data_IF_522314697598
#
_entry.id   IF_522314697598
#
_cell.length_a   1.000
_cell.length_b   1.000
_cell.length_c   1.000
_cell.angle_alpha   90.00
_cell.angle_beta   90.00
_cell.angle_gamma   90.00
#
_symmetry.space_group_name_H-M   'P 1'
#
loop_
_entity.id
_entity.type
_entity.pdbx_description
1 polymer ?
#
# COMPACT_ATOMS: atom_id res chain seq x y z
N UNK A 1 13.73 8.69 -21.19
CA UNK A 1 11.92 9.10 -20.46
C UNK A 1 12.15 8.03 -18.66
N UNK A 2 12.44 8.97 -18.28
CA UNK A 2 12.16 8.33 -16.70
C UNK A 2 10.61 9.11 -16.28
N UNK A 3 9.75 7.93 -15.95
CA UNK A 3 8.12 7.64 -15.52
C UNK A 3 8.67 8.74 -14.10
N UNK A 4 8.71 9.97 -14.13
CA UNK A 4 9.50 10.98 -12.92
C UNK A 4 8.75 10.54 -10.97
N UNK A 5 7.61 10.43 -11.66
CA UNK A 5 6.78 10.58 -10.21
C UNK A 5 6.18 8.95 -9.21
N UNK A 6 6.97 8.25 -10.22
CA UNK A 6 6.46 6.68 -9.23
C UNK A 6 7.44 6.57 -7.85
N UNK A 7 6.72 6.74 -6.67
CA UNK A 7 6.95 5.88 -5.41
C UNK A 7 7.39 4.66 -5.02
N UNK A 8 8.72 4.41 -5.02
CA UNK A 8 9.06 2.81 -4.42
C UNK A 8 8.08 2.57 -3.34
N UNK A 9 7.27 1.63 -3.06
CA UNK A 9 6.80 1.33 -1.79
C UNK A 9 7.51 -0.10 -1.26
N UNK A 10 8.34 -0.63 -1.81
CA UNK A 10 8.97 -1.92 -1.33
C UNK A 10 8.80 -3.15 -2.48
N UNK A 11 9.38 -4.02 -1.96
CA UNK A 11 9.63 -5.50 -2.79
C UNK A 11 8.39 -5.79 -2.10
N UNK A 12 7.81 -7.10 -3.57
CA UNK A 12 7.05 -8.49 -3.55
C UNK A 12 7.61 -9.22 -2.21
N UNK A 13 6.89 -9.92 -1.73
CA UNK A 13 7.53 -11.21 -0.93
C UNK A 13 7.53 -12.65 -1.61
N UNK A 14 7.21 -12.25 -2.70
CA UNK A 14 7.57 -13.67 -3.42
C UNK A 14 6.94 -14.58 -3.01
N UNK A 15 5.90 -14.41 -2.62
CA UNK A 15 4.16 -15.35 -2.41
C UNK A 15 3.07 -15.67 -3.09
N UNK A 16 2.21 -16.05 -3.22
CA UNK A 16 1.07 -15.80 -3.39
C UNK A 16 -0.09 -15.87 -2.64
N UNK A 17 -1.66 -15.60 -2.83
CA UNK A 17 -2.68 -15.32 -1.98
C UNK A 17 -2.79 -16.92 -1.12
N UNK A 18 -2.49 -18.09 -1.43
CA UNK A 18 -2.56 -19.05 -0.99
C UNK A 18 -1.29 -19.81 -0.20
N UNK A 19 -0.48 -19.04 -0.05
CA UNK A 19 1.25 -19.74 0.62
C UNK A 19 0.69 -20.22 2.00
N UNK A 20 0.70 -21.74 2.08
CA UNK A 20 1.02 -22.50 3.31
C UNK A 20 2.30 -22.47 4.20
N UNK A 21 3.66 -22.00 2.76
CA UNK A 21 4.59 -22.50 3.39
C UNK A 21 5.60 -21.77 3.92
N UNK A 22 5.43 -20.35 3.56
CA UNK A 22 6.11 -19.19 3.89
C UNK A 22 7.47 -18.84 3.17
N UNK A 23 7.37 -19.94 2.11
CA UNK A 23 8.83 -19.65 1.25
C UNK A 23 8.69 -19.52 0.57
N UNK A 24 9.38 -18.70 -0.71
CA UNK A 24 9.38 -17.54 -1.79
C UNK A 24 9.13 -18.84 -2.78
N UNK A 25 8.22 -18.97 -3.63
CA UNK A 25 7.60 -19.14 -4.46
C UNK A 25 8.03 -18.98 -5.66
N UNK A 26 7.70 -17.69 -5.76
CA UNK A 26 7.94 -16.59 -7.47
C UNK A 26 8.92 -15.69 -7.15
N UNK A 27 9.22 -14.79 -8.21
CA UNK A 27 9.69 -13.57 -8.41
C UNK A 27 9.51 -12.54 -7.22
N UNK A 28 10.61 -12.10 -6.82
CA UNK A 28 10.35 -11.07 -6.03
C UNK A 28 10.43 -9.67 -6.87
N UNK A 29 9.60 -8.94 -6.65
CA UNK A 29 9.04 -7.70 -8.02
C UNK A 29 9.07 -6.21 -7.03
N UNK A 30 9.93 -5.29 -7.60
CA UNK A 30 9.40 -3.67 -6.68
C UNK A 30 8.26 -3.44 -7.22
N UNK A 31 8.00 -2.85 -5.97
CA UNK A 31 6.58 -2.18 -6.36
C UNK A 31 6.86 -0.83 -6.28
N UNK A 32 6.33 -0.20 -7.37
CA UNK A 32 6.18 1.30 -7.48
C UNK A 32 4.53 2.15 -7.70
N UNK A 33 3.95 2.74 -6.87
CA UNK A 33 2.49 3.27 -6.63
C UNK A 33 2.86 5.12 -7.52
N UNK A 34 1.87 5.52 -8.17
CA UNK A 34 1.76 6.64 -8.82
C UNK A 34 0.48 7.04 -7.69
N UNK A 35 0.53 8.27 -6.70
CA UNK A 35 -0.80 9.02 -6.16
C UNK A 35 -1.22 9.76 -7.00
N UNK A 36 -2.53 9.58 -7.29
CA UNK A 36 -3.89 10.23 -7.94
C UNK A 36 -3.89 11.73 -7.49
N UNK A 37 -3.88 11.26 -6.39
CA UNK A 37 -3.81 12.67 -5.79
C UNK A 37 -2.72 12.94 -4.54
N UNK A 38 -2.85 14.53 -4.15
CA UNK A 38 -1.22 14.80 -3.54
C UNK A 38 -1.37 14.50 -1.65
N UNK A 39 -3.25 14.08 -1.44
CA UNK A 39 -3.12 14.11 0.03
C UNK A 39 -3.48 12.13 -0.06
N UNK A 40 -2.82 11.55 -1.00
CA UNK A 40 -3.02 10.13 -0.84
C UNK A 40 -2.61 9.21 0.63
N UNK A 41 -2.21 9.94 1.32
CA UNK A 41 -1.68 9.45 2.65
C UNK A 41 -2.34 9.47 3.67
N UNK A 42 -2.84 11.00 3.50
CA UNK A 42 -4.67 10.97 4.57
C UNK A 42 -5.95 10.29 4.64
N UNK A 43 -5.87 9.71 2.53
CA UNK A 43 -7.08 8.95 2.41
C UNK A 43 -6.55 7.43 3.23
N UNK A 44 -5.74 7.01 2.71
CA UNK A 44 -5.30 5.45 3.04
C UNK A 44 -5.17 5.41 4.35
N UNK A 45 -4.74 6.72 5.21
CA UNK A 45 -4.41 6.52 6.54
C UNK A 45 -5.79 6.90 7.62
N UNK A 46 -6.58 6.14 7.19
CA UNK A 46 -8.01 6.58 8.21
C UNK A 46 -7.96 6.02 9.38
N UNK A 47 -7.27 6.99 10.14
CA UNK A 47 -7.85 6.72 11.87
C UNK A 47 -8.90 6.72 11.97
N UNK A 48 -9.40 5.44 12.45
CA UNK A 48 -10.75 5.38 13.16
C UNK A 48 -11.42 6.04 13.94
N UNK A 49 -10.49 7.08 14.25
CA UNK A 49 -10.64 7.79 15.95
C UNK A 49 -11.45 8.90 15.69
N UNK A 50 -11.51 9.69 13.80
CA UNK A 50 -12.61 11.11 13.69
C UNK A 50 -13.88 10.06 13.16
N UNK A 51 -14.00 9.00 13.27
CA UNK A 51 -15.36 8.71 12.99
C UNK A 51 -16.41 8.56 14.73
N UNK A 52 -15.51 8.57 15.71
CA UNK A 52 -16.05 7.76 17.01
C UNK A 52 -16.00 9.51 17.55
N UNK A 53 -15.89 10.97 17.46
CA UNK A 53 -16.15 11.98 17.40
C UNK A 53 -17.64 12.36 16.96
N UNK A 54 -18.23 12.14 15.53
CA UNK A 54 -19.18 12.72 14.84
C UNK A 54 -20.06 11.79 15.63
N UNK A 55 -20.29 11.04 16.25
CA UNK A 55 -20.90 10.15 16.95
C UNK A 55 -21.75 10.46 18.55
N UNK A 56 -21.09 11.40 18.51
CA UNK A 56 -21.32 11.90 20.36
C UNK A 56 -22.04 13.54 20.06
N UNK A 57 -22.68 13.72 19.16
CA UNK A 57 -24.00 14.63 19.23
C UNK A 57 -25.00 14.53 18.44
#
# INVERSE_FOLDING_TARGET
YKAANWIYLGDTTGRGKNDQTHKVNRSIKAVYGYPLTSDFRKKIYINNEEQIRDNRT
#
